data_IF_877967369370
#
_entry.id   IF_877967369370
#
_cell.length_a   1.000
_cell.length_b   1.000
_cell.length_c   1.000
_cell.angle_alpha   90.00
_cell.angle_beta   90.00
_cell.angle_gamma   90.00
#
_symmetry.space_group_name_H-M   'P 1'
#
loop_
_entity.id
_entity.type
_entity.pdbx_description
1 polymer ?
#
# COMPACT_ATOMS: atom_id res chain seq x y z
N UNK A 1 3.20 20.42 -0.44
CA UNK A 1 2.30 18.93 0.44
C UNK A 1 3.46 18.68 1.11
N UNK A 2 3.21 18.64 2.64
CA UNK A 2 4.31 17.76 4.00
C UNK A 2 4.88 16.41 3.21
N UNK A 3 5.62 15.42 2.80
CA UNK A 3 5.57 14.55 2.70
C UNK A 3 5.68 13.49 3.89
N UNK A 4 5.01 12.34 4.12
CA UNK A 4 5.17 11.61 5.45
C UNK A 4 4.56 10.45 5.27
N UNK A 5 5.49 9.63 5.80
CA UNK A 5 4.67 7.81 5.76
C UNK A 5 3.63 7.87 7.15
N UNK A 6 2.47 7.32 6.48
CA UNK A 6 1.20 7.77 7.21
C UNK A 6 0.29 6.33 7.84
N UNK A 7 1.35 5.61 8.09
CA UNK A 7 1.31 4.28 8.94
C UNK A 7 1.45 2.96 8.03
N UNK A 8 0.70 2.40 8.96
CA UNK A 8 0.57 0.75 8.58
C UNK A 8 -0.87 0.32 8.18
N UNK A 9 -0.82 -0.50 7.20
CA UNK A 9 -2.21 -1.51 6.90
C UNK A 9 -1.71 -3.14 6.98
N UNK A 10 -3.00 -3.63 7.72
CA UNK A 10 -2.95 -5.05 8.58
C UNK A 10 -3.52 -5.71 7.59
N UNK A 11 -2.71 -7.03 6.45
CA UNK A 11 -3.59 -8.09 6.33
C UNK A 11 -3.21 -9.56 7.34
N UNK A 12 -4.36 -9.90 7.16
CA UNK A 12 -4.57 -10.90 8.19
C UNK A 12 -4.30 -12.22 7.86
N UNK A 13 -3.56 -12.64 7.54
CA UNK A 13 -3.52 -14.06 7.22
C UNK A 13 -4.37 -15.56 7.88
N UNK A 14 -5.63 -15.88 7.52
CA UNK A 14 -6.64 -16.70 7.32
C UNK A 14 -5.73 -18.05 6.98
N UNK A 15 -6.03 -18.97 7.54
CA UNK A 15 -6.07 -20.17 6.18
C UNK A 15 -6.69 -20.62 5.34
N UNK A 16 -8.14 -20.19 5.60
CA UNK A 16 -9.06 -20.05 4.72
C UNK A 16 -9.11 -19.26 3.57
N UNK A 17 -8.48 -17.96 3.81
CA UNK A 17 -8.35 -17.17 2.88
C UNK A 17 -7.36 -16.58 2.62
N UNK A 18 -5.94 -17.71 2.34
CA UNK A 18 -4.64 -17.34 2.09
C UNK A 18 -4.85 -16.59 0.41
N UNK A 19 -5.36 -16.20 -0.27
CA UNK A 19 -5.06 -15.67 -1.56
C UNK A 19 -6.24 -14.68 -1.56
N UNK A 20 -6.04 -13.66 -0.57
CA UNK A 20 -7.39 -12.58 -0.49
C UNK A 20 -6.53 -11.52 0.11
N UNK A 21 -5.67 -11.57 0.45
CA UNK A 21 -4.32 -10.50 0.95
C UNK A 21 -3.92 -9.64 0.22
N UNK A 22 -3.14 -10.67 -1.17
CA UNK A 22 -2.74 -9.65 -1.84
C UNK A 22 -4.09 -8.71 -2.88
N UNK A 23 -4.87 -9.17 -3.33
CA UNK A 23 -6.44 -8.81 -4.46
C UNK A 23 -6.66 -7.77 -3.70
N UNK A 24 -7.11 -7.72 -1.88
CA UNK A 24 -7.60 -6.73 -1.41
C UNK A 24 -6.91 -5.80 -0.87
N UNK A 25 -5.50 -5.71 -0.89
CA UNK A 25 -4.10 -4.81 -1.17
C UNK A 25 -4.31 -4.11 -2.19
N UNK A 26 -4.33 -4.16 -3.03
CA UNK A 26 -4.28 -4.22 -4.61
C UNK A 26 -5.39 -2.98 -4.70
N UNK A 27 -6.48 -3.69 -4.72
CA UNK A 27 -7.92 -3.07 -4.73
C UNK A 27 -7.76 -2.20 -3.75
N UNK A 28 -7.97 -1.55 -2.70
CA UNK A 28 -7.89 -0.93 -1.69
C UNK A 28 -6.58 0.28 -1.57
N UNK A 29 -5.53 0.20 -2.41
CA UNK A 29 -4.51 0.85 -2.88
C UNK A 29 -4.88 1.73 -4.29
N UNK A 30 -5.50 0.99 -5.19
CA UNK A 30 -6.31 1.34 -6.52
C UNK A 30 -7.52 3.05 -5.44
N UNK A 31 -8.26 2.04 -5.08
CA UNK A 31 -9.38 3.23 -4.48
C UNK A 31 -8.91 4.39 -3.83
N UNK A 32 -7.65 4.28 -2.81
CA UNK A 32 -7.09 5.24 -2.25
C UNK A 32 -6.97 6.43 -2.97
N UNK A 33 -6.27 5.44 -4.24
CA UNK A 33 -5.30 6.50 -5.27
C UNK A 33 -6.25 6.99 -6.05
N UNK A 34 -7.81 6.62 -6.64
CA UNK A 34 -8.32 7.32 -7.51
C UNK A 34 -9.10 8.19 -6.35
N UNK A 35 -9.30 8.13 -5.54
CA UNK A 35 -10.10 9.03 -4.09
C UNK A 35 -9.26 10.55 -4.12
N UNK A 36 -8.05 10.04 -4.00
CA UNK A 36 -6.82 11.17 -4.24
C UNK A 36 -6.65 12.06 -5.05
N UNK A 37 -6.79 11.62 -6.08
CA UNK A 37 -6.62 11.74 -7.77
C UNK A 37 -4.91 10.87 -8.10
N UNK A 38 -4.25 10.50 -6.92
CA UNK A 38 -2.88 10.10 -6.98
C UNK A 38 -2.97 9.19 -8.28
N UNK A 39 -1.56 8.42 -8.27
CA UNK A 39 -0.80 7.10 -8.82
C UNK A 39 -0.35 6.40 -7.75
N UNK A 40 -0.72 4.86 -7.82
CA UNK A 40 -0.63 4.02 -6.75
C UNK A 40 0.76 3.18 -7.69
N UNK A 41 1.91 2.51 -6.64
CA UNK A 41 2.48 1.17 -6.69
C UNK A 41 2.54 0.57 -5.51
N UNK A 42 2.62 -0.99 -6.31
CA UNK A 42 3.15 -1.57 -4.64
C UNK A 42 5.09 -1.78 -5.26
N UNK A 43 5.53 -1.60 -4.02
CA UNK A 43 7.01 -1.89 -3.80
C UNK A 43 7.03 -2.32 -2.75
N UNK A 44 8.57 -3.00 -3.14
CA UNK A 44 8.95 -3.82 -1.79
C UNK A 44 9.83 -2.19 -1.20
N UNK A 45 10.17 -2.78 -0.06
CA UNK A 45 11.48 -1.14 0.61
C UNK A 45 12.45 -1.97 0.78
N UNK A 46 13.82 -1.49 0.92
CA UNK A 46 14.99 -2.14 1.11
C UNK A 46 15.44 -3.01 1.91
N UNK A 47 14.70 -2.73 3.16
CA UNK A 47 14.54 -4.17 4.15
C UNK A 47 13.47 -5.37 3.69
N UNK A 48 12.94 -5.26 2.49
CA UNK A 48 12.37 -6.48 1.94
C UNK A 48 10.86 -6.62 2.37
N UNK A 49 10.34 -5.42 3.05
CA UNK A 49 9.40 -5.03 3.24
C UNK A 49 8.35 -4.60 2.17
N UNK A 50 7.09 -5.27 1.94
CA UNK A 50 6.15 -4.95 1.35
C UNK A 50 5.21 -3.37 2.06
N UNK A 51 5.17 -2.49 0.42
CA UNK A 51 4.45 -0.96 0.89
C UNK A 51 4.19 -0.46 -0.26
N UNK A 52 3.04 0.03 -0.17
CA UNK A 52 2.00 0.95 -0.69
C UNK A 52 2.57 2.02 -0.95
N UNK A 53 2.54 2.87 -1.89
CA UNK A 53 3.48 4.18 -2.64
C UNK A 53 2.49 4.78 -3.25
N UNK A 54 1.73 6.09 -2.82
CA UNK A 54 0.42 6.56 -3.66
C UNK A 54 1.76 8.61 -4.05
N UNK A 55 1.93 8.29 -5.33
CA UNK A 55 2.85 9.20 -5.75
C UNK A 55 1.97 10.21 -6.62
N UNK A 56 2.27 11.28 -7.48
CA UNK A 56 1.57 12.50 -8.21
C UNK A 56 2.05 12.46 -9.24
N UNK A 57 1.37 11.93 -10.28
CA UNK A 57 0.79 11.33 -11.45
C UNK A 57 2.10 12.67 -12.20
N UNK A 58 2.06 13.64 -12.08
CA UNK A 58 2.44 15.34 -12.39
C UNK A 58 4.29 14.94 -12.19
N UNK A 59 4.69 14.55 -11.37
CA UNK A 59 5.35 14.86 -10.94
C UNK A 59 6.77 13.76 -10.61
N UNK A 60 6.05 12.26 -10.70
CA UNK A 60 6.26 11.31 -10.18
C UNK A 60 6.65 11.04 -8.69
N UNK A 61 6.64 11.84 -8.03
CA UNK A 61 6.82 12.00 -7.42
C UNK A 61 6.33 11.43 -5.70
N UNK A 62 6.20 10.29 -4.68
CA UNK A 62 5.58 9.81 -3.56
C UNK A 62 5.33 10.80 -2.96
N UNK A 63 4.13 10.93 -2.47
CA UNK A 63 3.33 11.97 -1.56
C UNK A 63 3.49 10.98 -0.51
N UNK A 64 2.46 9.97 -0.46
CA UNK A 64 2.39 9.19 0.79
C UNK A 64 2.89 7.45 0.33
N UNK A 65 3.35 7.00 1.58
CA UNK A 65 3.79 5.85 2.16
C UNK A 65 2.81 4.55 2.92
N UNK A 66 2.47 3.72 2.90
CA UNK A 66 1.79 2.65 3.65
C UNK A 66 2.81 1.32 3.79
N UNK A 67 3.33 0.97 4.89
CA UNK A 67 3.81 -0.37 4.87
C UNK A 67 2.80 -1.67 5.54
N UNK A 68 2.75 -2.30 4.48
CA UNK A 68 1.91 -3.42 4.98
C UNK A 68 2.73 -4.35 5.92
N UNK A 69 1.84 -4.49 7.04
CA UNK A 69 1.74 -6.14 7.77
C UNK A 69 1.55 -6.95 8.07
N UNK A 70 1.62 -7.86 7.74
CA UNK A 70 0.95 -9.38 7.91
C UNK A 70 0.95 -9.84 9.21
N UNK A 71 0.07 -10.30 9.77
CA UNK A 71 -0.22 -11.16 11.15
C UNK A 71 -0.56 -12.49 10.99
N UNK A 72 -0.08 -13.36 10.78
CA UNK A 72 -0.23 -14.79 11.25
C UNK A 72 -1.05 -14.96 12.61
N UNK A 73 -1.86 -15.79 12.07
CA UNK A 73 -2.53 -15.94 13.48
C UNK A 73 -2.13 -17.33 14.18
#
# INVERSE_FOLDING_TARGET
MPKGERGFVYCVDDPGLEDLCEPCLEELAERLAERLGLGVEMVFDEAGSERIDLYDPEDEEAVYGYRVRRRAH
#
